data_IF_280009566001
#
_entry.id   IF_280009566001
#
_cell.length_a   1.000
_cell.length_b   1.000
_cell.length_c   1.000
_cell.angle_alpha   90.00
_cell.angle_beta   90.00
_cell.angle_gamma   90.00
#
_symmetry.space_group_name_H-M   'P 1'
#
loop_
_entity.id
_entity.type
_entity.pdbx_description
1 polymer ?
#
# COMPACT_ATOMS: atom_id res chain seq x y z
N UNK A 1 -7.36 39.92 59.29
CA UNK A 1 -8.30 39.47 58.04
C UNK A 1 -8.52 40.87 57.44
N UNK A 2 -8.81 40.19 56.35
CA UNK A 2 -9.25 41.53 54.79
C UNK A 2 -9.96 40.32 53.82
N UNK A 3 -11.16 40.43 53.76
CA UNK A 3 -11.97 40.14 52.29
C UNK A 3 -12.22 41.29 51.47
N UNK A 4 -11.70 41.07 50.38
CA UNK A 4 -12.66 41.00 49.14
C UNK A 4 -12.32 40.57 47.75
N UNK A 5 -12.72 39.69 47.18
CA UNK A 5 -12.31 39.40 45.68
C UNK A 5 -13.72 40.01 44.91
N UNK A 6 -13.50 41.15 44.13
CA UNK A 6 -14.98 41.89 43.56
C UNK A 6 -13.99 41.90 42.01
N UNK A 7 -13.80 40.78 41.09
CA UNK A 7 -13.37 40.49 39.45
C UNK A 7 -14.52 40.77 39.08
N UNK A 8 -15.58 41.59 39.05
CA UNK A 8 -17.11 41.54 38.25
C UNK A 8 -16.44 41.57 36.63
N UNK A 9 -16.52 40.39 35.92
CA UNK A 9 -16.27 40.50 34.37
C UNK A 9 -16.75 38.97 33.86
N UNK A 10 -18.40 38.83 33.42
CA UNK A 10 -18.95 38.30 32.53
C UNK A 10 -20.20 38.92 31.89
N UNK A 11 -20.24 38.77 30.69
CA UNK A 11 -20.84 39.81 29.42
C UNK A 11 -22.52 38.96 29.90
N UNK A 12 -23.42 40.00 30.15
CA UNK A 12 -24.75 39.59 30.51
C UNK A 12 -25.25 38.76 29.19
N UNK A 13 -25.14 37.47 29.19
CA UNK A 13 -26.10 36.90 28.56
C UNK A 13 -27.59 36.98 28.73
N UNK A 14 -28.07 37.45 27.11
CA UNK A 14 -29.52 37.66 26.89
C UNK A 14 -30.66 36.73 27.10
N UNK A 15 -31.21 36.38 28.45
CA UNK A 15 -31.38 35.21 28.86
C UNK A 15 -33.38 35.46 28.22
N UNK A 16 -33.36 34.81 26.69
CA UNK A 16 -34.77 34.75 26.66
C UNK A 16 -36.06 34.32 27.24
N UNK A 17 -36.34 35.01 28.52
CA UNK A 17 -37.37 34.59 29.28
C UNK A 17 -38.95 34.28 28.70
N UNK A 18 -39.06 34.39 27.51
CA UNK A 18 -40.32 34.50 27.13
C UNK A 18 -41.02 33.19 26.99
N UNK A 19 -41.31 32.42 28.37
CA UNK A 19 -41.68 31.15 28.83
C UNK A 19 -41.48 31.35 30.18
N UNK A 20 -42.95 31.60 29.95
CA UNK A 20 -44.16 31.45 31.52
C UNK A 20 -43.39 31.92 32.63
N UNK A 21 -43.39 33.41 33.26
CA UNK A 21 -43.32 33.66 34.43
C UNK A 21 -44.34 33.31 34.90
N UNK A 22 -43.98 31.93 35.84
CA UNK A 22 -44.86 31.38 36.99
C UNK A 22 -44.13 30.09 37.85
N UNK A 23 -43.98 30.88 39.08
CA UNK A 23 -43.17 30.20 40.26
C UNK A 23 -43.40 28.61 40.41
N UNK A 24 -42.70 27.90 40.32
CA UNK A 24 -42.65 26.30 40.10
C UNK A 24 -42.67 25.85 41.04
N UNK A 25 -42.98 26.20 41.95
CA UNK A 25 -43.81 25.71 43.41
C UNK A 25 -45.30 26.41 43.44
N UNK A 26 -45.72 27.23 42.74
CA UNK A 26 -47.08 27.35 43.09
C UNK A 26 -48.43 26.49 42.80
N UNK A 27 -47.67 25.43 41.84
CA UNK A 27 -48.88 24.41 40.97
C UNK A 27 -49.22 23.40 41.92
N UNK A 28 -48.87 22.93 42.98
CA UNK A 28 -49.67 21.77 43.75
C UNK A 28 -50.96 22.25 44.23
N UNK A 29 -51.83 22.21 43.13
CA UNK A 29 -53.00 21.78 43.29
C UNK A 29 -53.45 20.07 42.35
N UNK A 30 -53.85 19.21 42.54
CA UNK A 30 -54.44 17.64 42.19
C UNK A 30 -54.56 18.29 41.50
N UNK A 31 -54.63 18.50 40.38
CA UNK A 31 -55.79 18.87 38.90
C UNK A 31 -54.84 18.43 37.79
N UNK A 32 -55.74 17.11 36.79
CA UNK A 32 -54.70 16.45 35.94
C UNK A 32 -54.14 17.13 34.77
N UNK A 33 -54.50 18.31 34.88
CA UNK A 33 -54.31 18.98 33.63
C UNK A 33 -52.63 19.46 33.63
N UNK A 34 -51.94 18.79 34.95
CA UNK A 34 -50.23 19.90 35.18
C UNK A 34 -49.46 18.76 34.09
N UNK A 35 -50.34 17.15 33.61
CA UNK A 35 -49.09 16.10 33.89
C UNK A 35 -48.83 16.43 32.20
N UNK A 36 -49.25 17.65 31.58
CA UNK A 36 -48.99 17.88 29.77
C UNK A 36 -47.63 18.61 29.95
N UNK A 37 -47.17 19.24 31.63
CA UNK A 37 -45.65 20.11 31.31
C UNK A 37 -44.38 19.10 31.76
N UNK A 38 -45.03 17.95 32.07
CA UNK A 38 -43.87 17.26 32.94
C UNK A 38 -43.47 16.36 31.41
N UNK A 39 -44.16 15.49 30.74
CA UNK A 39 -44.37 15.36 30.06
C UNK A 39 -43.05 15.70 28.41
N UNK A 40 -43.67 16.99 28.53
CA UNK A 40 -42.89 18.39 27.05
C UNK A 40 -41.32 17.96 28.09
N UNK A 41 -41.06 18.50 29.16
CA UNK A 41 -39.71 18.57 29.94
C UNK A 41 -39.40 17.37 29.58
N UNK A 42 -39.49 16.09 29.80
CA UNK A 42 -39.35 14.69 29.31
C UNK A 42 -38.62 14.39 27.97
N UNK A 43 -39.72 14.90 27.06
CA UNK A 43 -39.22 14.49 25.87
C UNK A 43 -38.62 15.88 25.59
N UNK A 44 -38.74 16.71 25.65
CA UNK A 44 -37.52 17.77 25.77
C UNK A 44 -36.52 17.62 26.01
N UNK A 45 -35.79 16.86 27.04
CA UNK A 45 -34.66 16.52 27.52
C UNK A 45 -34.27 14.97 26.80
N UNK A 46 -35.37 14.08 26.36
CA UNK A 46 -34.73 13.10 25.37
C UNK A 46 -33.90 13.55 23.91
N UNK A 47 -35.37 14.10 23.28
CA UNK A 47 -34.38 15.09 22.02
C UNK A 47 -33.15 15.65 22.25
N UNK A 48 -33.03 16.49 23.33
CA UNK A 48 -31.94 17.06 23.28
C UNK A 48 -30.27 15.88 23.76
N UNK A 49 -30.78 14.92 24.30
CA UNK A 49 -29.76 14.19 24.57
C UNK A 49 -29.77 13.28 23.18
N UNK A 50 -30.65 12.70 22.03
CA UNK A 50 -30.49 12.16 20.90
C UNK A 50 -29.47 13.67 20.01
N UNK A 51 -30.00 14.73 20.22
CA UNK A 51 -29.27 15.85 19.34
C UNK A 51 -27.98 15.96 19.52
N UNK A 52 -27.91 15.54 21.25
CA UNK A 52 -26.09 15.23 21.58
C UNK A 52 -25.20 14.37 21.05
N UNK A 53 -25.98 13.36 20.80
CA UNK A 53 -25.52 12.08 20.75
C UNK A 53 -24.67 12.12 18.93
N UNK A 54 -26.13 12.57 18.16
CA UNK A 54 -25.78 12.93 16.56
C UNK A 54 -24.75 13.79 16.65
N UNK A 55 -24.42 14.51 17.09
CA UNK A 55 -23.43 16.14 17.12
C UNK A 55 -22.18 15.05 17.53
N UNK A 56 -22.32 14.01 18.79
CA UNK A 56 -21.03 13.35 19.03
C UNK A 56 -20.29 12.27 17.73
N UNK A 57 -21.14 11.96 17.52
CA UNK A 57 -21.48 10.91 16.32
C UNK A 57 -20.81 11.26 14.98
N UNK A 58 -21.01 12.72 14.85
CA UNK A 58 -20.52 13.63 13.90
C UNK A 58 -19.37 13.86 13.97
N UNK A 59 -18.55 14.38 14.93
CA UNK A 59 -17.35 14.58 15.44
C UNK A 59 -16.46 13.32 15.32
N UNK A 60 -16.90 11.99 16.24
CA UNK A 60 -16.17 11.12 15.98
C UNK A 60 -15.54 10.84 14.37
N UNK A 61 -17.19 10.60 13.22
CA UNK A 61 -16.55 10.63 12.36
C UNK A 61 -15.72 11.10 11.84
N UNK A 62 -15.91 12.51 11.84
CA UNK A 62 -15.12 13.69 11.49
C UNK A 62 -13.86 13.39 11.71
N UNK A 63 -13.41 12.75 13.04
CA UNK A 63 -11.86 12.94 13.52
C UNK A 63 -11.29 11.78 12.88
N UNK A 64 -12.08 10.63 12.41
CA UNK A 64 -12.17 9.47 12.00
C UNK A 64 -11.57 9.52 10.79
N UNK A 65 -12.18 10.55 9.71
CA UNK A 65 -11.88 10.91 8.42
C UNK A 65 -10.47 11.49 8.12
N UNK A 66 -10.43 12.41 9.39
CA UNK A 66 -9.35 13.37 9.37
C UNK A 66 -8.08 12.40 9.84
N UNK A 67 -8.00 11.81 10.55
CA UNK A 67 -6.98 10.68 10.71
C UNK A 67 -6.82 10.10 9.60
N UNK A 68 -7.45 9.28 8.93
CA UNK A 68 -7.01 8.62 7.78
C UNK A 68 -6.57 8.86 6.81
N UNK A 69 -7.28 10.42 6.60
CA UNK A 69 -6.57 11.27 5.14
C UNK A 69 -5.57 11.65 5.47
N UNK A 70 -4.95 11.76 6.62
CA UNK A 70 -3.48 12.71 7.13
C UNK A 70 -2.90 11.61 6.91
N UNK A 71 -2.64 10.37 7.31
CA UNK A 71 -1.94 8.87 7.32
C UNK A 71 -1.75 8.71 5.57
N UNK A 72 -3.36 8.83 5.26
CA UNK A 72 -3.24 8.53 3.49
C UNK A 72 -2.16 9.54 2.95
N UNK A 73 -2.13 11.03 3.15
CA UNK A 73 -1.20 12.13 2.33
C UNK A 73 0.12 12.02 2.66
N UNK A 74 0.44 11.50 4.40
CA UNK A 74 2.06 11.16 4.33
C UNK A 74 2.39 10.23 4.51
N UNK A 75 1.83 8.50 3.80
CA UNK A 75 2.36 7.93 2.72
C UNK A 75 2.23 8.26 1.38
N UNK A 76 1.33 8.85 0.74
CA UNK A 76 1.27 9.21 -0.62
C UNK A 76 2.84 10.31 -0.88
N UNK A 77 2.79 10.94 0.03
CA UNK A 77 4.14 12.37 0.00
C UNK A 77 5.29 11.01 0.11
N UNK A 78 5.20 10.40 0.88
CA UNK A 78 6.46 9.74 1.53
C UNK A 78 6.53 8.72 -0.07
N UNK A 79 5.78 8.00 -0.76
CA UNK A 79 6.28 7.15 -1.58
C UNK A 79 6.67 7.92 -2.69
N UNK A 80 6.20 9.18 -3.07
CA UNK A 80 6.51 10.16 -3.89
C UNK A 80 8.34 10.67 -4.03
N UNK A 81 8.46 10.88 -2.48
CA UNK A 81 9.96 11.02 -2.47
C UNK A 81 10.68 10.28 -2.29
N UNK A 82 10.27 8.87 -2.50
CA UNK A 82 11.20 7.70 -2.64
C UNK A 82 10.70 7.50 -4.47
N UNK A 83 9.78 7.71 -5.06
CA UNK A 83 10.20 7.63 -6.54
C UNK A 83 11.40 9.10 -7.35
N UNK A 84 11.24 10.10 -6.74
CA UNK A 84 12.19 11.28 -7.53
C UNK A 84 13.64 10.85 -6.21
N UNK A 85 13.64 10.10 -5.57
CA UNK A 85 14.90 9.44 -4.62
C UNK A 85 15.80 8.48 -6.28
N UNK A 86 14.48 7.83 -6.39
CA UNK A 86 14.48 6.74 -7.40
C UNK A 86 15.29 6.93 -8.61
N UNK A 87 14.25 8.11 -9.05
CA UNK A 87 14.77 9.22 -10.61
C UNK A 87 16.16 9.77 -10.89
N UNK A 88 16.27 10.28 -9.50
CA UNK A 88 17.69 11.07 -9.45
C UNK A 88 18.67 9.81 -9.15
N UNK A 89 18.89 8.61 -8.88
CA UNK A 89 19.55 7.78 -8.99
C UNK A 89 19.59 7.20 -10.06
N UNK A 90 19.35 7.68 -11.26
CA UNK A 90 19.20 7.10 -12.81
C UNK A 90 18.96 8.65 -13.84
N UNK A 91 18.55 9.67 -13.19
CA UNK A 91 18.96 10.93 -13.79
C UNK A 91 20.57 11.32 -14.27
N UNK A 92 21.19 10.79 -12.75
CA UNK A 92 22.89 11.07 -12.51
C UNK A 92 23.59 10.31 -13.92
N UNK A 93 23.34 9.27 -14.29
CA UNK A 93 23.53 8.90 -15.82
C UNK A 93 24.77 8.20 -15.55
N UNK A 94 25.22 7.79 -16.46
CA UNK A 94 26.88 6.49 -16.55
C UNK A 94 28.10 6.76 -15.53
N UNK A 95 27.42 7.53 -14.68
CA UNK A 95 28.46 8.26 -13.72
C UNK A 95 28.38 7.80 -12.41
N UNK A 96 27.15 6.91 -12.11
CA UNK A 96 27.29 5.81 -11.15
C UNK A 96 27.50 4.28 -11.78
N UNK A 97 28.24 3.84 -11.18
CA UNK A 97 28.21 1.98 -11.78
C UNK A 97 27.18 1.33 -11.06
N UNK A 98 26.46 0.45 -11.86
CA UNK A 98 25.30 -0.30 -12.05
C UNK A 98 25.09 -0.82 -10.80
N UNK A 99 26.27 -1.77 -10.49
CA UNK A 99 26.50 -2.25 -8.93
C UNK A 99 26.94 -1.59 -7.31
N UNK A 100 26.81 -0.25 -7.69
CA UNK A 100 27.15 0.93 -6.88
C UNK A 100 25.24 1.50 -6.15
N UNK A 101 24.21 1.76 -7.72
CA UNK A 101 23.13 1.83 -7.70
C UNK A 101 22.25 1.08 -7.57
N UNK A 102 22.15 -0.57 -8.34
CA UNK A 102 21.04 -1.28 -7.98
C UNK A 102 21.02 -1.65 -6.47
N UNK A 103 21.95 -2.07 -5.37
CA UNK A 103 21.35 -2.16 -4.02
C UNK A 103 20.50 -0.86 -3.49
N UNK A 104 20.91 0.22 -3.59
CA UNK A 104 19.94 1.37 -3.49
C UNK A 104 18.62 1.55 -4.09
N UNK A 105 18.46 1.15 -5.36
CA UNK A 105 17.78 1.46 -6.03
C UNK A 105 16.58 -0.10 -5.97
N UNK A 106 17.08 -1.10 -5.31
CA UNK A 106 16.42 -2.05 -4.94
C UNK A 106 15.38 -1.47 -3.69
N UNK A 107 15.84 -0.80 -2.56
CA UNK A 107 15.66 -0.77 -1.49
C UNK A 107 14.87 0.31 -1.73
N UNK A 108 14.05 1.17 -2.88
CA UNK A 108 13.62 2.19 -2.94
C UNK A 108 12.62 1.83 -3.87
N UNK A 109 12.67 0.94 -4.61
CA UNK A 109 11.49 -0.11 -5.61
C UNK A 109 10.40 -0.61 -4.86
N UNK A 110 11.02 -1.69 -4.02
CA UNK A 110 10.06 -2.24 -3.33
C UNK A 110 9.46 -1.01 -1.86
N UNK A 111 9.70 -0.34 -1.82
CA UNK A 111 9.58 1.01 -0.71
C UNK A 111 7.80 1.95 -1.83
N UNK A 112 7.82 2.11 -2.90
CA UNK A 112 7.25 2.78 -3.63
C UNK A 112 6.43 2.24 -4.75
N UNK A 113 6.46 0.89 -5.08
CA UNK A 113 6.06 0.20 -6.73
C UNK A 113 4.45 0.61 -6.26
N UNK A 114 3.94 0.54 -7.30
CA UNK A 114 2.65 0.86 -7.68
C UNK A 114 2.49 0.26 -8.83
N UNK A 115 1.57 -1.20 -9.31
CA UNK A 115 0.92 -1.34 -10.31
C UNK A 115 -0.38 -0.57 -10.73
N UNK A 116 -0.71 0.79 -10.03
CA UNK A 116 -1.39 1.51 -10.88
C UNK A 116 -0.47 2.59 -11.70
N UNK A 117 0.50 2.90 -11.90
CA UNK A 117 1.24 3.78 -12.16
C UNK A 117 2.35 3.09 -13.58
N UNK A 118 2.22 3.62 -14.52
CA UNK A 118 2.82 2.92 -15.94
C UNK A 118 4.39 3.09 -15.95
N UNK A 119 4.28 4.69 -15.00
CA UNK A 119 5.71 4.81 -14.77
C UNK A 119 6.48 3.77 -14.12
N UNK A 120 5.97 3.11 -13.14
CA UNK A 120 6.28 2.68 -12.04
C UNK A 120 6.92 1.26 -12.51
N UNK A 121 6.02 0.82 -13.15
CA UNK A 121 6.59 -0.46 -14.64
C UNK A 121 7.92 -0.06 -15.23
N UNK A 122 7.82 1.28 -15.74
CA UNK A 122 9.26 1.52 -16.16
C UNK A 122 10.37 2.05 -15.90
N UNK A 123 9.79 2.13 -14.04
CA UNK A 123 11.06 2.29 -13.49
C UNK A 123 11.96 1.02 -13.02
N UNK A 124 10.89 -0.84 -13.13
CA UNK A 124 10.96 -1.61 -12.80
C UNK A 124 11.57 -2.09 -14.42
N UNK A 125 11.15 -1.45 -15.17
CA UNK A 125 12.26 -2.15 -16.61
C UNK A 125 13.66 -1.31 -16.92
N UNK A 126 13.74 -0.02 -16.02
CA UNK A 126 15.15 0.21 -16.00
C UNK A 126 16.05 -0.44 -14.73
N UNK A 127 15.44 -0.46 -13.70
CA UNK A 127 16.28 -1.44 -13.09
C UNK A 127 16.44 -2.92 -13.44
N UNK A 128 15.52 -3.39 -14.07
CA UNK A 128 15.82 -4.94 -14.96
C UNK A 128 17.23 -4.57 -15.94
N UNK A 129 16.88 -3.99 -16.56
CA UNK A 129 17.91 -3.25 -18.04
C UNK A 129 19.50 -3.27 -17.03
N UNK A 130 19.76 -2.38 -15.92
CA UNK A 130 20.94 -2.61 -15.21
C UNK A 130 21.65 -3.89 -14.51
N UNK A 131 20.67 -4.44 -14.44
CA UNK A 131 20.97 -6.05 -14.42
C UNK A 131 21.79 -6.75 -14.71
N UNK A 132 20.93 -6.27 -16.41
CA UNK A 132 21.88 -6.97 -17.56
C UNK A 132 23.58 -7.46 -17.39
N UNK A 133 24.18 -6.46 -16.83
CA UNK A 133 25.39 -5.86 -16.84
C UNK A 133 25.87 -6.32 -15.65
N UNK A 134 25.65 -6.65 -14.40
CA UNK A 134 25.79 -6.85 -13.21
C UNK A 134 25.71 -8.56 -12.65
N UNK A 135 26.43 -9.23 -11.90
CA UNK A 135 26.27 -10.41 -11.24
C UNK A 135 24.73 -10.22 -9.91
N UNK A 136 23.98 -10.95 -9.85
CA UNK A 136 23.29 -11.35 -8.88
C UNK A 136 23.52 -10.93 -7.62
N UNK A 137 24.71 -10.94 -7.31
CA UNK A 137 25.01 -10.45 -5.78
C UNK A 137 24.82 -9.35 -5.70
N UNK A 138 25.23 -8.08 -6.86
CA UNK A 138 25.22 -6.71 -6.34
C UNK A 138 23.81 -6.60 -6.29
N UNK A 139 22.80 -7.24 -7.05
CA UNK A 139 21.31 -6.89 -6.89
C UNK A 139 20.56 -7.46 -5.38
N UNK A 140 21.17 -8.04 -4.88
CA UNK A 140 20.87 -8.61 -3.59
C UNK A 140 22.00 -9.42 -2.55
N UNK A 141 22.60 -8.55 -2.32
CA UNK A 141 24.21 -8.77 -1.30
C UNK A 141 23.92 -9.89 -0.38
N UNK A 142 24.28 -11.05 0.07
CA UNK A 142 24.33 -11.77 1.00
C UNK A 142 23.66 -11.53 2.83
N UNK A 143 23.38 -10.41 2.49
CA UNK A 143 23.04 -10.01 3.97
C UNK A 143 21.42 -9.52 3.57
N UNK A 144 20.27 -9.60 2.22
CA UNK A 144 19.37 -9.28 1.79
C UNK A 144 18.55 -10.40 2.37
N UNK A 145 17.27 -9.79 3.20
CA UNK A 145 16.24 -11.19 3.56
C UNK A 145 15.83 -11.61 2.00
N UNK A 146 16.17 -13.26 2.18
CA UNK A 146 15.22 -13.87 0.57
C UNK A 146 13.76 -13.37 0.58
N UNK A 147 13.14 -12.91 2.10
CA UNK A 147 11.67 -12.37 1.03
C UNK A 147 11.40 -10.74 0.95
N UNK A 148 12.55 -10.46 0.92
CA UNK A 148 12.40 -8.77 -0.27
C UNK A 148 12.97 -9.00 -1.67
N UNK A 149 13.78 -10.61 -1.47
CA UNK A 149 14.03 -10.86 -3.19
C UNK A 149 12.82 -11.43 -3.93
N UNK A 150 11.99 -12.03 -2.54
CA UNK A 150 10.62 -12.88 -3.63
C UNK A 150 9.42 -11.81 -3.77
N UNK A 151 9.67 -10.63 -2.58
CA UNK A 151 8.79 -9.62 -2.92
C UNK A 151 9.13 -9.11 -4.28
N UNK A 152 10.46 -8.97 -4.41
CA UNK A 152 10.81 -8.31 -5.77
C UNK A 152 10.19 -9.19 -7.03
N UNK A 153 10.25 -10.63 -6.93
CA UNK A 153 9.73 -11.42 -7.88
C UNK A 153 8.38 -11.30 -8.40
N UNK A 154 7.64 -11.29 -6.90
CA UNK A 154 6.22 -11.11 -7.26
C UNK A 154 5.82 -9.82 -8.13
N UNK A 155 6.50 -8.48 -7.68
CA UNK A 155 5.92 -7.64 -8.35
C UNK A 155 6.61 -7.56 -9.77
N UNK A 156 7.80 -7.96 -10.32
CA UNK A 156 8.06 -7.80 -11.47
C UNK A 156 7.47 -8.96 -12.24
N UNK A 157 6.82 -10.04 -11.48
CA UNK A 157 5.43 -10.82 -12.67
C UNK A 157 4.15 -10.09 -12.59
N UNK A 158 3.67 -9.19 -11.42
CA UNK A 158 2.64 -8.34 -11.51
C UNK A 158 2.55 -7.62 -12.35
N UNK A 159 4.21 -6.71 -12.89
CA UNK A 159 4.25 -5.74 -13.37
C UNK A 159 4.21 -6.13 -15.27
N UNK A 160 5.01 -7.82 -15.42
CA UNK A 160 4.74 -8.47 -16.54
C UNK A 160 2.84 -8.85 -16.99
N UNK A 161 2.27 -9.47 -16.11
CA UNK A 161 1.01 -9.62 -16.17
C UNK A 161 0.33 -8.26 -17.03
N UNK A 162 0.75 -7.33 -16.18
CA UNK A 162 -0.02 -6.51 -16.58
C UNK A 162 0.37 -6.00 -17.89
N UNK A 163 1.59 -5.56 -18.48
CA UNK A 163 2.05 -5.13 -19.79
C UNK A 163 1.77 -5.99 -20.40
N UNK A 164 1.57 -7.29 -20.37
CA UNK A 164 0.68 -8.64 -21.21
C UNK A 164 -0.82 -8.69 -21.52
N UNK A 165 -1.11 -7.96 -20.38
CA UNK A 165 -2.85 -7.76 -20.03
C UNK A 165 -3.24 -6.43 -20.92
N UNK A 166 -2.42 -5.38 -21.36
CA UNK A 166 -2.10 -4.67 -22.10
C UNK A 166 -2.25 -4.57 -23.68
N UNK A 167 -1.41 -5.82 -24.01
CA UNK A 167 -0.97 -5.98 -25.28
C UNK A 167 0.99 -5.39 -25.31
N UNK A 168 1.39 -4.41 -24.28
CA UNK A 168 2.36 -3.52 -24.57
C UNK A 168 3.76 -5.17 -24.27
N UNK A 169 3.71 -5.30 -25.55
CA UNK A 169 5.10 -6.05 -25.69
C UNK A 169 6.25 -5.75 -26.53
N UNK A 170 5.76 -3.95 -27.09
CA UNK A 170 6.42 -3.75 -27.96
C UNK A 170 8.15 -2.73 -27.51
N UNK A 171 8.25 -3.08 -26.35
CA UNK A 171 9.64 -2.97 -25.60
C UNK A 171 10.64 -3.86 -24.46
N UNK A 172 11.56 -3.28 -23.63
CA UNK A 172 12.30 -3.60 -22.90
C UNK A 172 11.72 -4.45 -21.75
N UNK A 173 10.38 -4.62 -21.66
CA UNK A 173 9.51 -5.48 -20.85
C UNK A 173 9.90 -6.85 -20.77
N UNK A 174 10.45 -7.77 -21.50
CA UNK A 174 11.48 -9.08 -21.46
C UNK A 174 12.03 -9.15 -20.29
N UNK A 175 12.92 -7.97 -20.29
CA UNK A 175 14.03 -7.74 -19.38
C UNK A 175 13.27 -7.90 -18.08
N UNK A 176 12.03 -7.23 -17.82
CA UNK A 176 11.34 -7.56 -16.18
C UNK A 176 11.72 -9.64 -16.22
N UNK A 177 11.35 -10.41 -17.14
CA UNK A 177 11.27 -12.03 -17.29
C UNK A 177 12.73 -12.28 -16.70
N UNK A 178 13.18 -11.67 -18.13
CA UNK A 178 15.28 -12.64 -17.97
C UNK A 178 15.78 -12.27 -16.45
N UNK A 179 15.28 -11.37 -15.67
CA UNK A 179 15.14 -10.78 -14.14
C UNK A 179 14.88 -11.61 -13.18
N UNK A 180 13.39 -12.08 -13.47
CA UNK A 180 12.93 -13.47 -12.85
C UNK A 180 13.45 -14.58 -13.05
N UNK A 181 13.77 -14.88 -14.13
CA UNK A 181 14.21 -16.19 -14.57
C UNK A 181 15.72 -16.32 -13.55
N UNK A 182 17.01 -15.15 -13.99
CA UNK A 182 17.75 -15.34 -13.36
C UNK A 182 17.76 -15.25 -11.72
N UNK A 183 16.94 -14.61 -10.93
CA UNK A 183 16.65 -14.76 -9.24
C UNK A 183 16.16 -16.27 -9.19
N UNK A 184 15.83 -16.87 -9.92
CA UNK A 184 14.27 -18.21 -9.61
C UNK A 184 15.79 -19.22 -9.64
N UNK A 185 16.66 -18.98 -10.95
CA UNK A 185 17.63 -19.83 -11.44
C UNK A 185 18.76 -19.79 -9.93
N UNK A 186 19.07 -18.94 -9.52
CA UNK A 186 20.11 -18.85 -8.43
C UNK A 186 19.34 -19.49 -7.07
N UNK A 187 18.21 -19.47 -6.90
CA UNK A 187 17.22 -19.09 -5.48
C UNK A 187 16.14 -19.92 -5.87
N UNK A 188 16.02 -21.51 -6.58
CA UNK A 188 14.82 -22.20 -7.29
C UNK A 188 13.76 -22.17 -5.60
N UNK A 189 13.68 -22.64 -4.65
CA UNK A 189 13.25 -22.28 -3.63
C UNK A 189 11.85 -21.10 -3.65
N UNK A 190 12.42 -19.85 -4.37
CA UNK A 190 11.66 -18.45 -4.48
C UNK A 190 10.57 -19.33 -5.48
N UNK A 191 10.45 -19.92 -6.32
CA UNK A 191 9.48 -20.24 -7.26
C UNK A 191 8.22 -20.68 -6.88
N UNK A 192 8.19 -21.77 -5.67
CA UNK A 192 7.34 -22.33 -5.35
C UNK A 192 6.63 -22.25 -4.47
N UNK A 193 6.37 -20.32 -4.26
CA UNK A 193 4.91 -20.01 -3.80
C UNK A 193 4.67 -18.90 -4.29
N UNK A 194 4.98 -19.06 -6.28
CA UNK A 194 4.51 -18.25 -6.78
C UNK A 194 4.49 -18.98 -8.11
N UNK A 195 4.36 -20.35 -8.35
CA UNK A 195 4.47 -20.81 -9.53
C UNK A 195 3.09 -20.69 -10.29
N UNK A 196 2.19 -20.68 -9.42
CA UNK A 196 0.76 -20.34 -10.83
C UNK A 196 0.90 -18.92 -11.05
N UNK A 197 1.71 -18.06 -10.51
CA UNK A 197 1.28 -16.60 -11.22
C UNK A 197 2.74 -16.56 -12.48
N UNK A 198 3.80 -17.42 -12.30
CA UNK A 198 4.92 -17.70 -12.97
C UNK A 198 4.00 -18.52 -14.22
N UNK A 199 3.84 -19.24 -14.28
CA UNK A 199 3.15 -20.18 -15.29
C UNK A 199 2.06 -19.60 -16.16
N UNK A 200 1.07 -18.61 -15.14
CA UNK A 200 -0.11 -17.86 -15.74
C UNK A 200 0.63 -16.93 -16.77
N UNK A 201 2.02 -16.38 -16.38
CA UNK A 201 2.44 -15.12 -17.44
C UNK A 201 2.97 -16.33 -18.34
N UNK A 202 3.92 -17.41 -18.03
CA UNK A 202 4.27 -18.18 -19.55
C UNK A 202 2.95 -18.26 -20.50
N UNK A 203 2.10 -18.84 -19.87
CA UNK A 203 0.71 -19.42 -21.20
C UNK A 203 0.29 -18.05 -21.47
N UNK A 204 0.32 -16.79 -20.81
CA UNK A 204 -0.52 -15.89 -21.47
C UNK A 204 0.54 -15.58 -22.68
N UNK A 205 1.98 -15.60 -22.59
CA UNK A 205 2.95 -14.93 -23.81
C UNK A 205 2.92 -15.78 -24.54
N UNK A 206 2.45 -17.55 -24.38
CA UNK A 206 2.62 -18.57 -25.78
C UNK A 206 0.93 -18.36 -26.33
N UNK A 207 0.29 -17.55 -25.64
CA UNK A 207 -1.00 -17.05 -26.70
C UNK A 207 -0.59 -16.04 -27.74
N UNK A 208 0.71 -15.47 -27.52
CA UNK A 208 0.90 -14.38 -28.65
C UNK A 208 1.16 -14.83 -29.85
N UNK A 209 0.61 -14.31 -31.05
CA UNK A 209 1.61 -15.27 -32.53
C UNK A 209 2.23 -14.26 -32.85
N UNK A 210 2.36 -13.29 -32.39
CA UNK A 210 3.95 -12.78 -32.90
C UNK A 210 5.26 -12.36 -31.44
N UNK A 211 6.04 -12.80 -31.25
CA UNK A 211 6.97 -12.81 -30.29
C UNK A 211 8.30 -12.03 -31.06
N UNK A 212 8.57 -10.76 -30.57
CA UNK A 212 10.08 -10.51 -30.88
C UNK A 212 11.35 -12.08 -30.56
N UNK A 213 12.25 -12.22 -31.34
CA UNK A 213 13.29 -13.15 -31.23
C UNK A 213 13.71 -12.95 -29.48
N UNK A 214 13.53 -11.60 -29.08
CA UNK A 214 14.11 -11.68 -27.52
C UNK A 214 13.25 -12.14 -26.57
N UNK A 215 11.65 -11.82 -26.60
CA UNK A 215 10.87 -13.22 -26.18
C UNK A 215 10.86 -14.57 -26.37
N UNK A 216 10.68 -14.69 -27.58
CA UNK A 216 10.99 -16.24 -27.66
C UNK A 216 12.17 -17.19 -26.98
N UNK A 217 13.34 -16.17 -26.83
CA UNK A 217 14.29 -16.83 -25.94
C UNK A 217 13.92 -17.00 -24.87
N UNK A 218 13.69 -16.01 -24.15
CA UNK A 218 13.02 -16.05 -22.84
C UNK A 218 11.90 -16.97 -22.44
N UNK A 219 10.98 -17.09 -23.11
CA UNK A 219 10.11 -17.93 -23.07
C UNK A 219 10.94 -19.45 -23.07
N UNK A 220 11.12 -19.64 -24.13
CA UNK A 220 12.26 -21.15 -24.27
C UNK A 220 12.88 -21.48 -22.92
N UNK A 221 13.52 -20.71 -22.46
CA UNK A 221 14.68 -20.21 -21.23
C UNK A 221 13.74 -20.77 -20.04
N UNK A 222 12.34 -19.79 -19.78
CA UNK A 222 11.32 -19.90 -18.87
C UNK A 222 10.77 -21.38 -18.57
N UNK A 223 10.62 -22.23 -19.75
CA UNK A 223 9.80 -23.42 -19.83
C UNK A 223 10.81 -24.68 -19.04
N UNK A 224 12.15 -24.46 -19.85
CA UNK A 224 12.96 -25.46 -19.91
C UNK A 224 14.02 -25.80 -18.41
N UNK A 225 14.12 -24.02 -17.54
CA UNK A 225 15.12 -24.38 -16.60
C UNK A 225 14.25 -24.63 -14.90
N UNK A 226 13.43 -24.56 -15.20
CA UNK A 226 12.89 -24.90 -13.96
C UNK A 226 12.17 -26.23 -13.82
N UNK A 227 12.77 -27.13 -14.89
CA UNK A 227 12.60 -28.68 -15.31
C UNK A 227 14.03 -29.47 -14.86
N UNK A 228 15.17 -28.40 -15.96
CA UNK A 228 16.42 -29.13 -15.52
C UNK A 228 17.05 -28.72 -13.77
N UNK A 229 16.06 -27.90 -13.18
CA UNK A 229 16.59 -27.78 -11.56
C UNK A 229 16.23 -29.22 -11.19
N UNK A 230 14.81 -29.88 -11.30
CA UNK A 230 14.01 -31.09 -10.41
C UNK A 230 15.14 -32.02 -11.08
N UNK A 231 15.51 -32.00 -12.26
CA UNK A 231 16.59 -32.92 -12.32
C UNK A 231 17.66 -33.56 -11.75
N UNK A 232 18.30 -32.19 -11.12
CA UNK A 232 19.31 -32.46 -10.60
C UNK A 232 19.11 -32.89 -8.93
N UNK A 233 18.03 -32.76 -8.02
CA UNK A 233 17.64 -33.16 -6.95
C UNK A 233 17.51 -34.23 -6.63
N UNK A 234 16.59 -35.27 -7.74
CA UNK A 234 16.79 -36.63 -8.05
C UNK A 234 17.97 -37.72 -8.12
N UNK A 235 18.47 -36.83 -8.14
CA UNK A 235 20.10 -37.29 -8.30
C UNK A 235 21.27 -37.47 -7.10
N UNK A 236 20.98 -36.77 -6.59
CA UNK A 236 21.46 -36.45 -4.98
C UNK A 236 21.43 -37.36 -3.75
N UNK A 237 20.25 -38.45 -3.96
CA UNK A 237 19.70 -39.47 -2.64
C UNK A 237 20.18 -40.84 -3.11
N UNK A 238 20.73 -41.24 -4.19
CA UNK A 238 21.79 -42.83 -4.03
C UNK A 238 23.36 -42.68 -4.28
N UNK A 239 23.66 -42.15 -3.16
CA UNK A 239 25.41 -42.16 -3.01
C UNK A 239 25.57 -41.84 -1.51
N UNK A 240 24.99 -43.51 -0.55
CA UNK A 240 25.85 -43.04 0.66
C UNK A 240 25.96 -44.66 0.46
N UNK A 241 26.77 -45.10 0.24
CA UNK A 241 27.93 -46.90 0.52
C UNK A 241 29.06 -46.34 2.28
N UNK A 242 28.41 -47.46 2.81
CA UNK A 242 29.40 -47.40 3.79
C UNK A 242 29.11 -46.45 5.17
#
# INVERSE_FOLDING_TARGET
MFSTFTGNSRRPRNVNLSGTTGNPFTNTSWSPSAVSNTTKTVSNAQAEREKRQADREKLKAAGKIQRIWRGYKTRAELKESQRNAFDALYESGPRQNPTERLPKAFGLLLSFFSLRRDDDIQRAICYAHDTESVDLEAIAPSNVCPSRVGCLVQLLLQALDRSLSIGDLSGDTHLLFRLVLRIVTKYPGLLVPIIDSYYTVVAKLCQFQKLSEQWQDVVLQAISRPLEAASHEGKSSDQDPW
#
